data_IF_574851536025
#
_entry.id   IF_574851536025
#
_cell.length_a   1.000
_cell.length_b   1.000
_cell.length_c   1.000
_cell.angle_alpha   90.00
_cell.angle_beta   90.00
_cell.angle_gamma   90.00
#
_symmetry.space_group_name_H-M   'P 1'
#
loop_
_entity.id
_entity.type
_entity.pdbx_description
1 polymer ?
#
# COMPACT_ATOMS: atom_id res chain seq x y z
N UNK A 1 -6.58 23.92 -1.01
CA UNK A 1 -6.43 22.67 -1.49
C UNK A 1 -7.72 21.87 -2.36
N UNK A 2 -6.86 21.20 -3.66
CA UNK A 2 -8.50 20.42 -3.98
C UNK A 2 -7.88 19.24 -3.36
N UNK A 3 -9.30 18.91 -3.09
CA UNK A 3 -9.46 17.51 -2.27
C UNK A 3 -9.11 16.51 -3.34
N UNK A 4 -8.48 15.37 -3.27
CA UNK A 4 -8.49 14.34 -3.65
C UNK A 4 -9.40 13.70 -3.59
N UNK A 5 -9.72 12.42 -4.87
CA UNK A 5 -10.50 11.61 -5.02
C UNK A 5 -9.60 10.18 -4.68
N UNK A 6 -9.94 9.54 -3.72
CA UNK A 6 -8.61 8.52 -3.34
C UNK A 6 -9.85 7.17 -3.55
N UNK A 7 -8.83 6.19 -4.55
CA UNK A 7 -9.48 5.00 -4.37
C UNK A 7 -8.29 3.80 -3.30
N UNK A 8 -9.19 3.12 -2.52
CA UNK A 8 -8.23 2.37 -1.86
C UNK A 8 -8.64 0.76 -1.72
N UNK A 9 -7.64 0.32 -1.76
CA UNK A 9 -7.50 -1.42 -1.36
C UNK A 9 -6.77 -1.68 -0.45
N UNK A 10 -7.58 -2.48 -0.08
CA UNK A 10 -7.08 -3.23 1.43
C UNK A 10 -7.84 -2.13 2.31
N UNK A 11 -8.54 -1.26 2.41
CA UNK A 11 -8.56 -0.31 3.40
C UNK A 11 -9.73 -1.19 5.27
N UNK A 12 -9.99 -2.38 4.73
CA UNK A 12 -10.23 -3.05 6.18
C UNK A 12 -9.38 -3.75 7.02
N UNK A 13 -7.98 -4.05 6.01
CA UNK A 13 -6.94 -3.99 6.48
C UNK A 13 -6.07 -3.92 8.00
N UNK A 14 -4.94 -4.39 8.72
CA UNK A 14 -4.27 -3.88 9.89
C UNK A 14 -3.63 -2.10 9.79
N UNK A 15 -3.43 -1.73 8.29
CA UNK A 15 -3.33 -0.65 8.19
C UNK A 15 -4.01 0.12 7.28
N UNK A 16 -4.89 -0.44 6.77
CA UNK A 16 -6.12 0.17 5.77
C UNK A 16 -6.79 0.47 6.67
N UNK A 17 -7.48 -0.01 7.86
CA UNK A 17 -8.55 1.01 8.57
C UNK A 17 -8.32 1.94 9.36
N UNK A 18 -6.76 2.28 9.56
CA UNK A 18 -6.25 3.59 10.30
C UNK A 18 -6.15 4.47 8.82
N UNK A 19 -5.57 3.80 7.74
CA UNK A 19 -6.00 5.16 6.83
C UNK A 19 -6.97 5.51 6.80
N UNK A 20 -8.17 4.87 6.14
CA UNK A 20 -9.45 5.26 6.19
C UNK A 20 -10.20 5.71 7.22
N UNK A 21 -9.95 5.89 8.42
CA UNK A 21 -10.06 6.43 9.32
C UNK A 21 -9.49 7.89 9.12
N UNK A 22 -7.96 8.04 8.76
CA UNK A 22 -7.38 9.27 8.94
C UNK A 22 -7.63 10.22 7.67
N UNK A 23 -7.80 9.56 6.40
CA UNK A 23 -8.57 10.04 5.33
C UNK A 23 -9.51 10.72 5.20
N UNK A 24 -10.97 10.23 6.44
CA UNK A 24 -11.65 10.57 6.80
C UNK A 24 -11.97 12.08 7.55
N UNK A 25 -11.17 11.74 8.66
CA UNK A 25 -10.85 12.97 9.58
C UNK A 25 -10.00 14.50 8.67
N UNK A 26 -9.38 14.12 7.79
CA UNK A 26 -8.81 15.08 6.79
C UNK A 26 -10.07 15.70 5.53
N UNK A 27 -11.00 15.00 5.28
CA UNK A 27 -12.28 15.39 4.58
C UNK A 27 -11.79 14.78 3.28
N UNK A 28 -11.02 13.58 3.16
CA UNK A 28 -11.05 13.41 1.47
C UNK A 28 -12.34 12.06 1.31
N UNK A 29 -12.80 12.54 -0.17
CA UNK A 29 -13.32 11.48 -0.59
C UNK A 29 -12.45 10.01 -1.12
N UNK A 30 -13.64 9.15 -0.71
CA UNK A 30 -12.42 7.95 -0.56
C UNK A 30 -13.42 6.75 -1.88
N UNK A 31 -13.19 6.26 -2.61
CA UNK A 31 -14.29 4.92 -3.11
C UNK A 31 -12.92 3.84 -2.25
N UNK A 32 -13.74 3.05 -1.82
CA UNK A 32 -13.13 1.49 -1.02
C UNK A 32 -13.62 0.30 -1.88
N UNK A 33 -12.60 -0.49 -1.97
CA UNK A 33 -12.90 -1.78 -2.58
C UNK A 33 -13.14 -2.77 -1.68
N UNK A 34 -13.89 -3.41 -1.78
CA UNK A 34 -14.32 -4.44 -0.68
C UNK A 34 -15.01 -5.83 -1.13
N UNK A 35 -14.15 -6.92 -0.57
CA UNK A 35 -14.96 -8.41 -1.16
C UNK A 35 -16.18 -8.41 -0.50
N UNK A 36 -16.85 -8.26 0.71
CA UNK A 36 -17.32 -8.33 1.43
C UNK A 36 -18.01 -7.06 2.50
N UNK A 37 -18.76 -5.74 1.60
CA UNK A 37 -19.25 -4.77 2.00
C UNK A 37 -20.19 -5.00 3.21
N UNK A 38 -20.89 -5.98 3.01
CA UNK A 38 -22.12 -6.26 4.13
C UNK A 38 -21.26 -6.21 5.62
N UNK A 39 -19.69 -6.62 5.84
CA UNK A 39 -18.86 -6.81 6.97
C UNK A 39 -18.15 -5.30 7.55
N UNK A 40 -18.68 -4.21 6.46
CA UNK A 40 -18.09 -3.12 6.68
C UNK A 40 -19.29 -1.84 7.83
N UNK A 41 -19.03 -2.01 8.40
CA UNK A 41 -20.18 -0.64 9.19
C UNK A 41 -19.65 0.43 9.03
N UNK A 42 -19.12 1.05 8.62
CA UNK A 42 -18.94 2.66 8.41
C UNK A 42 -19.93 3.23 7.28
N UNK A 43 -20.70 3.99 7.76
CA UNK A 43 -21.65 4.63 6.50
C UNK A 43 -21.45 6.07 6.69
N UNK A 44 -19.70 6.44 6.53
CA UNK A 44 -19.67 8.01 6.43
C UNK A 44 -19.94 8.12 5.02
N UNK A 45 -20.33 9.37 5.06
CA UNK A 45 -20.66 10.09 3.68
C UNK A 45 -19.77 10.44 2.69
N UNK A 46 -18.55 10.24 3.16
CA UNK A 46 -16.99 10.42 2.73
C UNK A 46 -16.72 9.42 1.65
N UNK A 47 -17.39 7.95 2.12
CA UNK A 47 -17.13 6.55 1.35
C UNK A 47 -17.88 6.02 0.61
N UNK A 48 -17.49 5.85 -0.48
CA UNK A 48 -18.36 5.08 -1.96
C UNK A 48 -17.97 3.98 -1.75
N UNK A 49 -19.04 2.68 -1.84
CA UNK A 49 -18.16 0.97 -1.71
C UNK A 49 -18.21 0.47 -2.83
N UNK A 50 -17.54 0.18 -3.15
CA UNK A 50 -17.29 -0.50 -4.34
C UNK A 50 -16.87 -2.30 -3.99
N UNK A 51 -18.42 -2.80 -4.65
CA UNK A 51 -17.87 -4.49 -4.18
C UNK A 51 -17.16 -5.11 -5.23
N UNK A 52 -16.23 -5.77 -4.88
CA UNK A 52 -15.17 -6.32 -5.63
C UNK A 52 -13.91 -6.89 -5.08
N UNK A 53 -12.99 -7.62 -5.54
CA UNK A 53 -11.80 -8.10 -5.89
C UNK A 53 -10.81 -7.86 -6.18
N UNK A 54 -9.68 -7.67 -6.03
CA UNK A 54 -8.72 -6.86 -6.34
C UNK A 54 -8.01 -7.69 -7.51
N UNK A 55 -8.36 -8.75 -7.31
CA UNK A 55 -7.66 -9.82 -8.80
C UNK A 55 -8.37 -9.59 -9.82
N UNK A 56 -10.01 -9.11 -10.16
CA UNK A 56 -10.56 -8.79 -11.05
C UNK A 56 -10.46 -7.68 -11.44
N UNK A 57 -10.17 -7.42 -12.57
CA UNK A 57 -9.64 -6.49 -13.57
C UNK A 57 -11.07 -5.35 -13.84
N UNK A 58 -11.94 -5.70 -13.54
CA UNK A 58 -13.17 -4.82 -14.00
C UNK A 58 -13.82 -3.93 -12.58
N UNK A 59 -13.37 -5.05 -11.32
CA UNK A 59 -13.53 -4.22 -10.22
C UNK A 59 -12.87 -3.23 -9.92
N UNK A 60 -11.08 -3.13 -10.20
CA UNK A 60 -10.40 -2.45 -9.90
C UNK A 60 -10.23 -1.42 -10.91
N UNK A 61 -10.83 -1.16 -12.19
CA UNK A 61 -11.26 -0.36 -12.96
C UNK A 61 -12.44 0.19 -12.38
N UNK A 62 -13.77 -0.43 -12.14
CA UNK A 62 -14.46 0.95 -11.21
C UNK A 62 -14.25 1.31 -10.63
N UNK A 63 -13.24 0.79 -8.99
CA UNK A 63 -13.21 1.47 -8.33
C UNK A 63 -12.12 2.92 -8.80
N UNK A 64 -11.05 2.73 -10.00
CA UNK A 64 -10.23 3.54 -10.06
C UNK A 64 -10.77 4.91 -10.73
N UNK A 65 -12.12 4.57 -11.28
CA UNK A 65 -12.93 5.55 -12.09
C UNK A 65 -12.92 7.08 -11.04
N UNK A 66 -12.77 7.99 -11.57
CA UNK A 66 -13.29 9.73 -11.03
C UNK A 66 -11.90 9.56 -9.58
N UNK A 67 -11.03 8.98 -9.79
CA UNK A 67 -10.34 8.97 -8.45
C UNK A 67 -9.31 9.78 -9.17
N UNK A 68 -8.19 10.59 -8.25
CA UNK A 68 -6.80 10.83 -8.47
C UNK A 68 -5.83 10.16 -8.22
N UNK A 69 -5.78 9.55 -7.33
CA UNK A 69 -4.66 8.77 -6.73
C UNK A 69 -5.10 6.88 -6.56
N UNK A 70 -4.15 6.32 -6.31
CA UNK A 70 -4.78 4.85 -5.64
C UNK A 70 -3.64 4.82 -4.70
N UNK A 71 -4.45 3.92 -3.41
CA UNK A 71 -3.52 3.59 -1.92
C UNK A 71 -3.96 2.32 -2.17
N UNK A 72 -3.15 1.20 -2.21
CA UNK A 72 -2.99 0.26 -1.64
C UNK A 72 -2.17 -0.28 -0.68
N UNK A 73 -3.43 -0.83 0.83
CA UNK A 73 -2.78 -1.18 1.80
C UNK A 73 -2.77 -2.82 2.02
N UNK A 74 -2.89 -3.46 0.75
CA UNK A 74 -3.54 -4.56 0.99
C UNK A 74 -2.33 -5.89 1.41
N UNK A 75 -3.23 -7.11 2.26
CA UNK A 75 -2.12 -7.79 2.74
C UNK A 75 -2.32 -9.03 2.76
N UNK A 76 -1.62 -10.03 2.88
CA UNK A 76 -1.72 -11.67 1.96
C UNK A 76 -3.10 -12.38 3.00
N UNK A 77 -4.00 -12.63 2.36
CA UNK A 77 -4.90 -13.15 2.60
C UNK A 77 -5.31 -14.73 3.17
N UNK A 78 -5.85 -15.02 4.22
CA UNK A 78 -5.18 -16.26 5.28
C UNK A 78 -5.69 -17.41 4.48
N UNK A 79 -4.93 -18.84 4.16
CA UNK A 79 -5.47 -19.73 3.64
C UNK A 79 -5.94 -19.76 1.48
N UNK A 80 -5.24 -18.08 1.34
CA UNK A 80 -5.61 -18.35 -0.22
C UNK A 80 -4.03 -17.74 -1.00
N UNK A 81 -3.95 -17.90 -2.17
CA UNK A 81 -3.05 -17.70 -3.27
C UNK A 81 -2.59 -15.75 -2.72
N UNK A 82 -1.09 -15.56 -2.70
CA UNK A 82 -0.42 -14.41 -3.14
C UNK A 82 -1.49 -13.50 -3.73
N UNK A 83 -1.74 -12.40 -3.67
CA UNK A 83 -2.39 -11.25 -4.51
C UNK A 83 -1.68 -9.90 -4.89
N UNK A 84 -0.40 -10.00 -4.39
CA UNK A 84 0.23 -8.90 -4.55
C UNK A 84 0.58 -8.31 -6.28
N UNK A 85 1.53 -9.14 -7.16
CA UNK A 85 1.66 -8.85 -8.64
C UNK A 85 -0.20 -9.02 -8.98
N UNK A 86 -0.88 -10.01 -8.90
CA UNK A 86 -2.18 -9.88 -9.07
C UNK A 86 -3.14 -8.61 -9.31
N UNK A 87 -2.97 -8.20 -8.03
CA UNK A 87 -3.81 -6.67 -7.77
C UNK A 87 -3.38 -5.60 -8.09
N UNK A 88 -2.00 -5.34 -8.00
CA UNK A 88 -0.73 -4.27 -8.93
C UNK A 88 -0.79 -4.19 -10.69
N UNK A 89 -1.18 -5.32 -11.25
CA UNK A 89 -1.53 -5.19 -12.95
C UNK A 89 -2.71 -5.10 -12.91
N UNK A 90 -3.42 -5.32 -11.93
CA UNK A 90 -4.63 -4.75 -12.70
C UNK A 90 -5.23 -2.99 -12.41
N UNK A 91 -4.05 -2.78 -11.22
CA UNK A 91 -4.28 -1.42 -11.11
C UNK A 91 -3.30 -0.87 -12.08
N UNK A 92 -2.12 -0.81 -12.41
CA UNK A 92 -1.51 -0.53 -13.93
C UNK A 92 -2.13 -0.84 -14.86
N UNK A 93 -2.89 -1.72 -15.38
CA UNK A 93 -3.71 -1.62 -16.48
C UNK A 93 -4.49 -0.88 -16.80
N UNK A 94 -5.66 -0.38 -15.21
CA UNK A 94 -6.95 0.06 -14.79
C UNK A 94 -6.10 2.03 -15.03
N UNK A 95 -4.80 1.87 -14.29
CA UNK A 95 -4.56 3.65 -15.03
C UNK A 95 -3.69 4.04 -15.63
N UNK A 96 -3.16 2.83 -16.78
CA UNK A 96 -2.97 3.33 -18.19
C UNK A 96 -4.26 3.82 -19.21
N UNK A 97 -5.25 3.09 -18.57
CA UNK A 97 -6.42 3.40 -19.26
C UNK A 97 -7.07 4.70 -18.96
N UNK A 98 -6.20 5.58 -17.93
CA UNK A 98 -6.73 6.82 -17.40
C UNK A 98 -5.89 7.72 -17.44
N UNK A 99 -6.21 8.76 -16.70
CA UNK A 99 -4.92 9.83 -16.83
C UNK A 99 -4.52 9.69 -15.31
N UNK A 100 -4.77 8.73 -14.35
CA UNK A 100 -4.32 8.60 -12.57
C UNK A 100 -2.75 8.35 -13.13
N UNK A 101 -2.31 8.49 -12.48
CA UNK A 101 -0.86 8.76 -12.13
C UNK A 101 0.00 8.14 -11.23
N UNK A 102 -0.74 8.73 -10.40
CA UNK A 102 -0.06 8.49 -8.26
C UNK A 102 -0.73 7.10 -8.17
N UNK A 103 0.29 6.02 -7.64
CA UNK A 103 -0.22 4.74 -7.16
C UNK A 103 0.77 4.26 -5.81
N UNK A 104 0.64 4.65 -4.56
CA UNK A 104 0.96 4.59 -3.68
C UNK A 104 0.45 2.97 -2.88
N UNK A 105 1.79 2.21 -2.45
CA UNK A 105 1.57 0.74 -2.38
C UNK A 105 2.48 0.61 -1.08
N UNK A 106 2.14 0.01 0.12
CA UNK A 106 3.18 -0.76 1.10
C UNK A 106 3.24 -2.36 0.69
N UNK A 107 4.79 -2.75 1.11
CA UNK A 107 5.29 -4.05 0.75
C UNK A 107 5.77 -4.24 2.37
N UNK A 108 6.43 -5.40 2.55
CA UNK A 108 7.30 -5.90 3.46
C UNK A 108 8.88 -5.01 3.47
N UNK A 109 9.79 -5.16 4.21
CA UNK A 109 11.05 -4.99 4.32
C UNK A 109 11.78 -5.86 3.64
N UNK A 110 11.14 -7.34 3.38
CA UNK A 110 11.85 -8.29 2.26
C UNK A 110 11.72 -8.11 0.61
N UNK A 111 10.92 -7.03 0.41
CA UNK A 111 11.02 -6.65 -1.30
C UNK A 111 12.52 -6.15 -1.21
N UNK A 112 13.26 -6.61 -2.25
CA UNK A 112 14.39 -6.20 -2.96
C UNK A 112 15.02 -5.29 -3.83
N UNK A 113 15.45 -4.13 -4.04
CA UNK A 113 15.96 -3.20 -4.78
C UNK A 113 17.59 -2.98 -5.13
N UNK A 114 17.85 -2.66 -6.41
CA UNK A 114 19.54 -2.55 -6.85
C UNK A 114 19.70 -1.75 -5.63
N UNK A 115 19.47 -1.03 -4.97
CA UNK A 115 19.96 0.06 -4.25
C UNK A 115 20.32 -0.13 -3.01
N UNK A 116 20.02 -1.40 -2.69
CA UNK A 116 19.58 -1.78 -1.01
C UNK A 116 21.51 -1.96 -0.49
N UNK A 117 21.58 -1.34 0.84
CA UNK A 117 22.33 -1.78 2.04
C UNK A 117 22.01 -2.23 2.92
N UNK A 118 21.11 -3.35 3.01
CA UNK A 118 20.42 -3.87 3.97
C UNK A 118 21.48 -3.99 4.83
N UNK A 119 21.05 -3.65 6.63
CA UNK A 119 22.29 -4.20 7.69
C UNK A 119 21.91 -5.80 7.47
N UNK A 120 22.30 -6.50 8.60
CA UNK A 120 22.79 -8.10 8.83
C UNK A 120 21.38 -8.47 9.04
N UNK A 121 20.66 -7.85 9.63
CA UNK A 121 19.22 -8.21 10.60
C UNK A 121 18.08 -8.10 9.66
N UNK A 122 18.41 -6.82 8.45
CA UNK A 122 16.91 -7.26 7.27
C UNK A 122 17.21 -7.85 6.62
N UNK A 123 18.71 -8.37 6.03
CA UNK A 123 19.09 -9.68 5.26
C UNK A 123 18.50 -10.93 5.92
N UNK A 124 18.73 -11.04 7.31
CA UNK A 124 18.62 -12.50 8.15
C UNK A 124 16.82 -12.42 8.33
N UNK A 125 15.78 -11.31 8.48
CA UNK A 125 14.58 -10.99 8.48
C UNK A 125 14.22 -11.24 6.59
N UNK A 126 14.89 -11.23 5.61
CA UNK A 126 14.12 -11.27 4.55
C UNK A 126 14.50 -12.93 3.57
N UNK A 127 15.76 -13.52 4.26
CA UNK A 127 15.68 -14.87 4.16
C UNK A 127 15.20 -15.69 4.34
N UNK A 128 14.87 -15.34 6.03
CA UNK A 128 13.87 -16.33 6.96
C UNK A 128 12.17 -16.04 6.00
N UNK A 129 11.59 -14.94 5.53
CA UNK A 129 11.14 -14.87 4.58
C UNK A 129 10.55 -15.47 3.47
N UNK A 130 11.66 -15.82 2.71
CA UNK A 130 11.90 -16.20 1.26
C UNK A 130 11.93 -17.73 1.56
N UNK A 131 12.56 -17.96 3.07
CA UNK A 131 12.53 -19.55 3.21
C UNK A 131 10.98 -20.39 3.81
N UNK A 132 10.43 -19.49 4.82
CA UNK A 132 9.09 -19.74 5.33
C UNK A 132 7.73 -19.65 4.56
N UNK A 133 8.10 -18.27 3.88
CA UNK A 133 7.29 -17.67 3.03
C UNK A 133 7.14 -17.67 1.58
N UNK A 134 7.60 -18.62 0.60
CA UNK A 134 8.59 -18.02 -0.53
C UNK A 134 7.48 -17.46 -1.52
N UNK A 135 5.90 -18.59 -1.37
CA UNK A 135 5.05 -17.76 -2.86
C UNK A 135 4.52 -16.47 -2.56
N UNK A 136 4.48 -15.48 -1.45
CA UNK A 136 3.99 -14.35 -0.36
C UNK A 136 5.40 -13.60 -1.37
N UNK A 137 6.77 -13.96 -0.85
CA UNK A 137 7.60 -13.07 -0.90
C UNK A 137 7.97 -13.07 -2.39
N UNK A 138 8.00 -14.13 -2.96
CA UNK A 138 8.26 -14.10 -4.45
C UNK A 138 7.69 -13.18 -5.30
N UNK A 139 6.05 -12.88 -4.46
CA UNK A 139 5.35 -12.38 -5.56
C UNK A 139 5.26 -10.75 -5.39
N UNK A 140 5.67 -10.20 -4.03
CA UNK A 140 5.75 -9.59 -3.68
C UNK A 140 7.11 -8.56 -4.22
N UNK A 141 7.76 -9.65 -4.82
CA UNK A 141 9.01 -9.12 -5.56
C UNK A 141 8.71 -8.49 -6.84
N UNK A 142 7.90 -9.44 -7.00
CA UNK A 142 6.89 -9.60 -8.76
C UNK A 142 6.25 -8.34 -8.66
N UNK A 143 5.42 -7.81 -7.76
CA UNK A 143 5.05 -6.49 -7.81
C UNK A 143 5.96 -5.14 -7.89
N UNK A 144 6.85 -5.45 -7.28
CA UNK A 144 8.11 -4.57 -7.39
C UNK A 144 8.38 -4.39 -8.67
N UNK A 145 9.06 -5.68 -9.14
CA UNK A 145 9.64 -5.52 -10.49
C UNK A 145 8.12 -4.82 -11.83
N UNK A 146 6.99 -5.41 -11.52
CA UNK A 146 5.78 -4.96 -12.59
C UNK A 146 5.56 -3.03 -12.01
N UNK A 147 5.99 -2.99 -11.26
CA UNK A 147 6.08 -1.00 -10.64
C UNK A 147 7.11 -0.57 -11.43
N UNK A 148 8.70 -1.20 -11.53
CA UNK A 148 9.38 -0.37 -11.82
C UNK A 148 9.44 -0.64 -13.39
N UNK A 149 8.60 -1.52 -13.79
CA UNK A 149 8.47 -1.43 -15.17
C UNK A 149 7.48 -0.76 -16.15
N UNK A 150 6.39 0.10 -15.31
CA UNK A 150 5.17 0.41 -15.52
C UNK A 150 5.70 2.06 -15.61
N UNK A 151 4.75 3.05 -16.37
CA UNK A 151 4.66 4.69 -16.23
C UNK A 151 4.51 5.23 -15.39
N UNK A 152 3.57 4.53 -14.26
CA UNK A 152 3.19 4.97 -12.86
C UNK A 152 3.94 6.37 -12.30
N UNK A 153 3.38 7.21 -11.20
CA UNK A 153 4.50 7.65 -10.54
C UNK A 153 4.04 6.98 -9.01
N UNK A 154 4.75 5.96 -8.90
CA UNK A 154 4.35 4.87 -7.86
C UNK A 154 5.58 5.22 -6.06
N UNK A 155 5.03 4.75 -5.26
CA UNK A 155 5.99 4.70 -4.38
C UNK A 155 5.59 3.71 -3.69
N UNK A 156 6.81 2.41 -3.25
CA UNK A 156 6.39 1.33 -2.68
C UNK A 156 6.91 1.31 -1.60
N UNK A 157 6.39 1.82 -0.63
CA UNK A 157 6.81 1.75 0.94
C UNK A 157 6.98 0.27 1.88
N UNK A 158 8.36 0.28 1.95
CA UNK A 158 8.98 -1.33 2.63
C UNK A 158 8.99 -0.76 4.03
N UNK A 159 7.86 -2.27 4.35
CA UNK A 159 7.28 -1.71 6.21
C UNK A 159 7.91 -3.09 6.93
N UNK A 160 8.55 -2.88 8.38
CA UNK A 160 8.55 -3.76 9.39
C UNK A 160 7.72 -4.14 9.94
N UNK A 161 7.54 -4.42 11.41
CA UNK A 161 6.11 -5.24 11.60
C UNK A 161 5.00 -3.77 12.12
N UNK A 162 4.34 -4.21 11.48
CA UNK A 162 3.11 -3.24 11.67
C UNK A 162 2.09 -3.23 12.83
N UNK A 163 2.06 -2.05 14.33
CA UNK A 163 1.91 -2.03 14.88
C UNK A 163 0.73 -1.20 14.60
N UNK A 164 -1.06 -2.16 15.46
CA UNK A 164 -2.17 -1.76 14.82
C UNK A 164 -2.27 -0.57 16.36
N UNK A 165 -1.85 0.45 16.37
CA UNK A 165 -2.45 1.52 17.01
C UNK A 165 -2.27 3.06 16.96
N UNK A 166 -2.81 3.96 17.50
CA UNK A 166 -3.49 5.55 17.15
C UNK A 166 -2.28 6.50 17.67
N UNK A 167 -1.15 5.72 18.28
CA UNK A 167 -0.40 6.16 19.00
C UNK A 167 0.71 6.50 17.55
N UNK A 168 1.26 7.93 18.35
CA UNK A 168 2.54 8.50 17.40
C UNK A 168 4.23 8.52 17.79
N UNK A 169 4.90 8.19 17.45
CA UNK A 169 6.28 8.02 17.72
C UNK A 169 7.20 8.80 16.60
N UNK A 170 8.65 8.88 17.03
CA UNK A 170 9.45 9.82 15.94
C UNK A 170 9.57 8.66 14.68
N UNK A 171 9.80 9.25 13.29
CA UNK A 171 9.22 8.22 11.91
C UNK A 171 10.82 8.66 11.32
N UNK A 172 10.99 7.61 10.79
CA UNK A 172 12.03 7.68 9.67
C UNK A 172 11.56 6.91 8.29
N UNK A 173 12.56 7.99 7.30
CA UNK A 173 12.51 7.04 5.80
C UNK A 173 13.86 6.39 5.64
N UNK A 174 14.01 5.81 4.94
CA UNK A 174 15.62 5.34 4.15
C UNK A 174 15.73 4.40 3.03
N UNK A 175 15.94 4.57 1.84
CA UNK A 175 16.22 4.28 0.84
C UNK A 175 17.13 2.98 0.57
N UNK A 176 17.72 2.89 1.51
CA UNK A 176 18.60 1.94 1.72
C UNK A 176 18.52 0.84 2.69
N UNK A 177 18.09 1.03 3.66
CA UNK A 177 18.18 -0.04 4.73
C UNK A 177 16.91 0.40 6.00
N UNK A 178 16.52 -0.52 6.75
CA UNK A 178 15.89 -0.58 7.90
C UNK A 178 16.28 -0.27 8.82
N UNK A 179 16.32 0.27 9.77
CA UNK A 179 17.24 0.07 11.44
C UNK A 179 15.47 0.22 12.60
N UNK A 180 14.77 0.37 12.13
CA UNK A 180 13.45 0.37 12.95
C UNK A 180 12.71 -0.72 12.37
N UNK A 181 12.25 -1.54 14.26
CA UNK A 181 11.86 -3.01 14.29
C UNK A 181 10.07 -2.90 13.65
N UNK A 182 9.38 -1.62 13.84
CA UNK A 182 8.24 -1.66 13.91
C UNK A 182 7.55 -0.42 13.29
N UNK A 183 6.41 -0.23 13.07
CA UNK A 183 6.12 1.13 12.43
C UNK A 183 4.25 0.97 12.92
N UNK A 184 3.83 2.59 13.42
CA UNK A 184 2.59 2.40 13.96
C UNK A 184 1.82 2.33 12.75
N UNK A 185 0.72 1.65 12.83
CA UNK A 185 -0.22 2.27 11.60
C UNK A 185 -1.07 3.53 11.31
N UNK A 186 -0.79 4.23 12.58
CA UNK A 186 -1.41 5.67 12.82
C UNK A 186 -0.62 6.57 12.00
N UNK A 187 0.89 6.31 12.48
CA UNK A 187 2.48 7.08 11.53
C UNK A 187 2.44 6.71 9.87
N UNK A 188 2.00 5.47 9.81
CA UNK A 188 2.26 4.62 8.75
C UNK A 188 0.96 5.48 7.85
N UNK A 189 -0.04 5.57 8.28
CA UNK A 189 -1.00 6.44 7.77
C UNK A 189 -0.91 8.10 7.36
N UNK A 190 -0.69 8.30 7.99
CA UNK A 190 -0.39 9.85 7.89
C UNK A 190 0.79 10.27 6.91
N UNK A 191 1.95 8.90 7.12
CA UNK A 191 2.90 8.85 5.66
C UNK A 191 2.16 8.77 4.95
N UNK A 192 1.46 7.65 4.15
CA UNK A 192 0.54 7.70 3.16
C UNK A 192 0.17 8.89 2.86
N UNK A 193 -0.77 9.48 3.70
CA UNK A 193 -1.52 10.46 3.29
C UNK A 193 -0.61 11.84 2.66
N UNK A 194 0.48 11.68 2.73
CA UNK A 194 1.83 13.23 2.93
C UNK A 194 2.60 12.67 1.32
N UNK A 195 2.57 11.11 1.04
CA UNK A 195 2.71 10.79 -0.04
C UNK A 195 2.04 11.36 -1.79
N UNK A 196 0.06 11.46 -1.67
CA UNK A 196 -0.48 11.68 -2.74
C UNK A 196 0.29 13.02 -3.21
N UNK A 197 0.68 14.11 -2.60
CA UNK A 197 1.32 15.12 -3.58
C UNK A 197 2.78 15.31 -2.81
N UNK A 198 3.48 14.47 -2.57
CA UNK A 198 5.01 14.44 -2.11
C UNK A 198 5.67 13.73 -3.17
N UNK A 199 6.32 14.13 -3.77
CA UNK A 199 7.25 13.71 -5.58
C UNK A 199 8.37 13.40 -5.03
N UNK A 200 9.06 13.36 -3.97
CA UNK A 200 10.61 12.73 -3.29
C UNK A 200 10.84 11.34 -3.78
N UNK A 201 9.76 10.61 -3.14
CA UNK A 201 9.93 9.03 -3.15
C UNK A 201 9.06 8.60 -4.80
N UNK A 202 8.69 9.63 -5.94
CA UNK A 202 8.17 9.40 -7.48
C UNK A 202 9.20 8.25 -7.72
N UNK A 203 9.00 7.10 -8.36
CA UNK A 203 9.58 5.33 -8.57
C UNK A 203 10.79 5.11 -7.47
N UNK A 204 10.52 5.24 -6.30
CA UNK A 204 11.41 4.79 -5.37
C UNK A 204 10.85 3.69 -4.43
N UNK A 205 11.25 3.09 -3.62
CA UNK A 205 10.94 2.29 -2.32
C UNK A 205 11.68 2.82 -1.36
N UNK A 206 11.29 3.89 -0.65
CA UNK A 206 11.84 3.45 0.68
C UNK A 206 11.09 2.89 2.15
N UNK A 207 11.99 2.31 2.93
CA UNK A 207 12.00 1.71 3.77
C UNK A 207 11.22 3.19 5.23
N UNK A 208 10.07 3.19 5.56
CA UNK A 208 9.38 3.70 6.38
C UNK A 208 9.46 2.82 7.92
N UNK A 209 9.56 3.76 9.40
CA UNK A 209 9.69 2.95 10.35
C UNK A 209 9.97 3.91 11.49
N UNK A 210 9.24 3.16 12.81
CA UNK A 210 9.49 4.13 14.13
C UNK A 210 10.78 3.55 14.79
N UNK A 211 11.21 4.93 15.41
CA UNK A 211 12.88 5.05 16.06
C UNK A 211 12.56 4.94 17.42
#
# INVERSE_FOLDING_TARGET
>A
MKLHKIAVIGGTGKAGSFLVKKLIEKGYQIKLLLRNPENFSNQNPLIEIIKGDARDYDSVNELIKTCDVVISTIGQPKAEKSIFSDSTRNVILSMNSSEIKRYIVITGLNVNTPFDNKNEKVKMATEWMYQNYPETTLDKQKEYELLTESNLDWTLIRLPLIIQTDESFETETNLYDCIGESVSASDLSVFLISQIDYETYFKKSPFFYNI
#
